data_IF_941628106646
#
_entry.id   IF_941628106646
#
_cell.length_a   1.000
_cell.length_b   1.000
_cell.length_c   1.000
_cell.angle_alpha   90.00
_cell.angle_beta   90.00
_cell.angle_gamma   90.00
#
_symmetry.space_group_name_H-M   'P 1'
#
loop_
_entity.id
_entity.type
_entity.pdbx_description
1 polymer ?
#
# COMPACT_ATOMS: atom_id res chain seq x y z
N UNK A 1 25.64 67.15 -7.57
CA UNK A 1 25.42 68.34 -7.79
C UNK A 1 25.42 68.82 -9.33
N UNK A 2 24.18 69.84 -10.07
CA UNK A 2 23.61 70.18 -9.31
C UNK A 2 22.36 70.65 -10.25
N UNK A 3 20.93 70.41 -9.71
CA UNK A 3 20.24 71.17 -10.09
C UNK A 3 19.33 71.40 -10.90
N UNK A 4 18.17 71.73 -11.72
CA UNK A 4 17.28 72.36 -12.31
C UNK A 4 17.15 73.50 -13.34
N UNK A 5 15.53 73.74 -13.99
CA UNK A 5 14.49 73.40 -14.09
C UNK A 5 13.63 74.07 -14.83
N UNK A 6 12.48 73.71 -15.16
CA UNK A 6 10.89 74.41 -15.45
C UNK A 6 11.06 75.45 -17.20
N UNK A 7 10.29 74.59 -17.86
CA UNK A 7 8.57 75.00 -18.51
C UNK A 7 8.51 75.81 -18.87
N UNK A 8 7.13 76.05 -20.26
CA UNK A 8 6.55 76.65 -20.87
C UNK A 8 7.16 77.34 -22.27
N UNK A 9 6.00 77.42 -23.72
CA UNK A 9 4.34 76.71 -23.38
C UNK A 9 3.57 76.87 -24.68
N UNK A 10 2.92 75.91 -24.81
CA UNK A 10 1.14 76.28 -25.15
C UNK A 10 1.18 76.03 -27.15
N UNK A 11 0.27 75.81 -27.23
CA UNK A 11 -0.64 75.97 -28.97
C UNK A 11 -0.59 75.06 -29.81
N UNK A 12 -1.13 74.66 -30.75
CA UNK A 12 -2.52 74.51 -30.72
C UNK A 12 -2.96 73.24 -32.08
N UNK A 13 -4.52 72.97 -31.87
CA UNK A 13 -5.13 71.91 -32.34
C UNK A 13 -4.45 71.08 -33.88
N UNK A 14 -5.06 70.32 -34.19
CA UNK A 14 -6.26 69.55 -33.77
C UNK A 14 -7.23 69.67 -35.44
N UNK A 15 -7.64 68.17 -36.02
CA UNK A 15 -8.48 67.69 -36.21
C UNK A 15 -8.49 66.06 -36.78
N UNK A 16 -9.78 65.65 -36.57
CA UNK A 16 -10.43 64.19 -37.03
C UNK A 16 -11.01 64.19 -38.11
N UNK A 17 -11.00 63.30 -39.35
CA UNK A 17 -11.98 63.38 -40.16
C UNK A 17 -12.68 62.28 -40.51
N UNK A 18 -13.89 61.93 -40.91
CA UNK A 18 -14.73 60.43 -40.66
C UNK A 18 -15.73 60.41 -41.94
N UNK A 19 -15.58 59.49 -43.06
CA UNK A 19 -16.66 59.14 -43.28
C UNK A 19 -16.68 58.22 -44.53
N UNK A 20 -17.50 57.49 -44.04
CA UNK A 20 -19.19 56.96 -44.66
C UNK A 20 -19.28 56.89 -45.76
N UNK A 21 -20.04 56.30 -46.33
CA UNK A 21 -21.09 55.59 -46.13
C UNK A 21 -21.70 54.59 -47.56
N UNK A 22 -22.64 53.61 -47.35
CA UNK A 22 -23.44 52.70 -48.33
C UNK A 22 -22.87 51.80 -49.40
N UNK A 23 -23.24 50.99 -49.95
CA UNK A 23 -24.99 50.43 -49.57
C UNK A 23 -24.57 48.79 -49.70
N UNK A 24 -25.99 48.18 -49.44
CA UNK A 24 -26.07 46.76 -49.54
C UNK A 24 -26.92 46.30 -50.20
N UNK A 25 -27.91 45.42 -50.27
CA UNK A 25 -27.35 44.11 -50.85
C UNK A 25 -28.00 43.81 -52.30
N UNK A 26 -29.23 42.91 -52.78
CA UNK A 26 -29.54 41.83 -51.90
C UNK A 26 -29.35 40.59 -53.14
N UNK A 27 -29.59 39.51 -52.65
CA UNK A 27 -29.74 38.22 -53.45
C UNK A 27 -30.40 37.19 -52.58
N UNK A 28 -31.11 36.01 -52.86
CA UNK A 28 -31.50 34.70 -52.27
C UNK A 28 -31.21 33.52 -53.21
N UNK A 29 -31.01 32.45 -53.09
CA UNK A 29 -31.16 30.68 -53.36
C UNK A 29 -31.15 29.74 -52.37
N UNK A 30 -32.05 28.99 -52.12
CA UNK A 30 -32.44 27.98 -51.71
C UNK A 30 -31.22 26.84 -51.36
N UNK A 31 -31.33 26.14 -50.60
CA UNK A 31 -32.36 25.27 -49.80
C UNK A 31 -32.24 24.42 -50.68
N UNK A 32 -31.77 22.70 -50.08
CA UNK A 32 -31.30 21.31 -50.38
C UNK A 32 -31.85 20.41 -49.14
N UNK A 33 -32.39 19.61 -49.14
CA UNK A 33 -33.46 18.23 -48.50
C UNK A 33 -33.20 17.20 -48.42
N UNK A 34 -32.54 16.18 -47.77
CA UNK A 34 -32.74 14.62 -47.24
C UNK A 34 -32.38 14.59 -45.74
N UNK A 35 -33.29 14.20 -44.84
CA UNK A 35 -34.66 12.92 -45.17
C UNK A 35 -33.43 11.42 -44.07
N UNK A 36 -33.43 11.72 -43.09
CA UNK A 36 -33.97 10.27 -41.99
C UNK A 36 -33.65 8.75 -42.75
N UNK A 37 -32.74 8.19 -41.80
CA UNK A 37 -32.90 7.03 -41.29
C UNK A 37 -32.32 6.21 -40.24
N UNK A 38 -32.99 6.58 -39.06
CA UNK A 38 -33.18 5.20 -37.92
C UNK A 38 -34.47 5.30 -37.89
N UNK A 39 -35.32 3.93 -37.32
CA UNK A 39 -34.63 2.99 -36.51
C UNK A 39 -34.51 1.88 -36.59
N UNK A 40 -34.51 0.53 -36.46
CA UNK A 40 -35.64 -0.37 -35.54
C UNK A 40 -34.67 -1.36 -34.49
N UNK A 41 -35.54 -1.59 -32.93
CA UNK A 41 -35.63 -2.10 -32.11
C UNK A 41 -35.82 -3.59 -32.46
N UNK A 42 -35.63 -4.20 -31.84
CA UNK A 42 -36.09 -5.91 -32.37
C UNK A 42 -35.50 -6.85 -30.73
N UNK A 43 -36.50 -6.44 -29.66
CA UNK A 43 -36.87 -7.17 -28.67
C UNK A 43 -37.41 -8.52 -29.00
N UNK A 44 -37.11 -9.86 -28.63
CA UNK A 44 -38.14 -10.68 -28.44
C UNK A 44 -37.67 -12.15 -29.35
N UNK A 45 -37.94 -13.40 -28.92
CA UNK A 45 -38.02 -13.71 -27.54
C UNK A 45 -38.39 -15.77 -27.69
N UNK A 46 -38.05 -16.31 -27.15
CA UNK A 46 -37.96 -17.60 -26.46
C UNK A 46 -37.20 -17.87 -24.89
N UNK A 47 -38.23 -18.32 -24.08
CA UNK A 47 -38.66 -19.56 -23.69
C UNK A 47 -38.02 -20.82 -23.29
N UNK A 48 -37.97 -20.86 -22.52
CA UNK A 48 -37.43 -22.33 -21.01
C UNK A 48 -37.23 -23.57 -22.14
N UNK A 49 -36.50 -24.12 -21.35
CA UNK A 49 -36.46 -25.55 -21.42
C UNK A 49 -35.32 -25.81 -20.16
N UNK A 50 -36.04 -26.98 -19.47
CA UNK A 50 -35.64 -27.27 -18.16
C UNK A 50 -35.17 -28.85 -18.03
N UNK A 51 -33.97 -29.46 -17.37
CA UNK A 51 -33.69 -30.32 -17.23
C UNK A 51 -32.83 -31.10 -18.81
N UNK A 52 -32.63 -32.54 -18.74
CA UNK A 52 -30.58 -32.77 -17.47
C UNK A 52 -29.78 -33.01 -18.35
N UNK A 53 -28.41 -32.44 -17.78
CA UNK A 53 -27.29 -32.93 -18.46
C UNK A 53 -26.25 -33.68 -17.47
N UNK A 54 -26.34 -35.32 -17.51
CA UNK A 54 -25.65 -35.70 -17.02
C UNK A 54 -23.97 -35.37 -16.89
N UNK A 55 -23.23 -35.76 -15.89
CA UNK A 55 -22.37 -35.93 -15.45
C UNK A 55 -20.96 -35.37 -16.15
N UNK A 56 -19.97 -34.91 -16.07
CA UNK A 56 -18.82 -35.18 -16.16
C UNK A 56 -17.67 -34.04 -15.69
N UNK A 57 -17.56 -34.41 -13.97
CA UNK A 57 -16.55 -33.54 -13.16
C UNK A 57 -15.30 -34.02 -13.21
N UNK A 58 -14.11 -33.57 -13.77
CA UNK A 58 -12.80 -33.50 -13.86
C UNK A 58 -12.18 -32.25 -13.38
N UNK A 59 -11.98 -32.28 -11.70
CA UNK A 59 -11.39 -30.77 -11.19
C UNK A 59 -9.55 -31.57 -11.10
N UNK A 60 -8.96 -30.83 -11.87
CA UNK A 60 -7.48 -30.88 -11.65
C UNK A 60 -6.92 -30.60 -10.55
N UNK A 61 -7.20 -30.65 -9.47
CA UNK A 61 -7.00 -30.42 -7.91
C UNK A 61 -7.37 -31.24 -6.62
N UNK A 62 -6.07 -32.24 -6.96
CA UNK A 62 -6.18 -33.49 -5.38
C UNK A 62 -4.49 -34.23 -5.45
N UNK A 63 -3.82 -33.77 -6.55
CA UNK A 63 -2.65 -34.60 -6.74
C UNK A 63 -1.18 -34.01 -5.97
N UNK A 64 -1.35 -33.09 -5.26
CA UNK A 64 -0.64 -32.35 -4.31
C UNK A 64 -0.57 -31.92 -3.19
N UNK A 65 -1.98 -32.95 -2.44
CA UNK A 65 -2.20 -33.12 -0.84
C UNK A 65 -2.25 -34.29 -0.74
N UNK A 66 -1.52 -35.00 -0.90
CA UNK A 66 -0.50 -36.58 -0.80
C UNK A 66 0.76 -36.78 -0.14
N UNK A 67 1.24 -36.12 -0.11
CA UNK A 67 2.53 -36.32 0.26
C UNK A 67 3.43 -35.62 1.67
N UNK A 68 2.48 -35.02 2.35
CA UNK A 68 2.66 -34.69 3.65
C UNK A 68 1.96 -35.45 4.90
N UNK A 69 1.48 -36.42 4.59
CA UNK A 69 0.93 -37.19 5.62
C UNK A 69 1.46 -38.26 6.32
N UNK A 70 3.03 -38.47 5.65
CA UNK A 70 3.62 -39.85 5.88
C UNK A 70 5.04 -40.37 6.84
N UNK A 71 4.97 -38.65 7.40
CA UNK A 71 5.69 -38.84 8.39
C UNK A 71 5.19 -39.08 9.58
N UNK A 72 4.44 -39.31 10.21
CA UNK A 72 4.01 -39.92 11.61
C UNK A 72 3.18 -40.79 12.08
N UNK A 73 3.41 -42.22 11.52
CA UNK A 73 3.17 -43.25 11.70
C UNK A 73 4.43 -44.40 11.53
N UNK A 74 5.23 -44.02 12.02
CA UNK A 74 5.87 -45.15 12.28
C UNK A 74 6.61 -45.07 13.67
N UNK A 75 6.35 -45.07 14.71
CA UNK A 75 6.24 -45.40 16.18
C UNK A 75 5.50 -46.08 17.32
N UNK A 76 4.72 -47.44 16.78
CA UNK A 76 3.78 -47.75 17.45
C UNK A 76 3.44 -49.00 17.17
N UNK A 77 3.64 -50.03 17.98
CA UNK A 77 3.51 -51.25 17.99
C UNK A 77 4.92 -52.19 17.09
N UNK A 78 5.52 -52.65 18.35
CA UNK A 78 6.54 -53.86 18.11
C UNK A 78 6.69 -54.22 19.79
N UNK A 79 5.64 -55.64 19.95
CA UNK A 79 5.33 -57.04 20.64
C UNK A 79 4.12 -57.33 20.98
N UNK A 80 3.87 -58.26 19.57
CA UNK A 80 2.71 -59.40 19.82
C UNK A 80 3.01 -60.19 20.51
N UNK A 81 1.95 -60.48 21.73
CA UNK A 81 2.32 -62.58 22.61
C UNK A 81 2.49 -62.82 21.71
N UNK A 82 3.50 -64.02 22.20
CA UNK A 82 3.55 -65.34 21.68
C UNK A 82 3.82 -66.27 22.80
N UNK A 83 2.13 -67.26 22.53
CA UNK A 83 2.53 -67.98 23.56
C UNK A 83 3.17 -69.58 22.93
N UNK A 84 4.14 -69.68 23.56
CA UNK A 84 4.87 -71.16 23.67
C UNK A 84 4.88 -72.21 24.97
N UNK A 85 4.18 -73.19 24.91
CA UNK A 85 4.30 -74.43 26.03
C UNK A 85 5.26 -74.71 25.78
N UNK A 86 5.95 -74.10 27.23
CA UNK A 86 7.24 -75.10 27.98
C UNK A 86 7.44 -75.10 28.97
N UNK A 87 7.11 -76.58 29.10
CA UNK A 87 7.03 -77.53 30.64
C UNK A 87 8.83 -77.41 31.13
N UNK A 88 8.78 -76.57 32.02
CA UNK A 88 9.99 -76.55 32.78
C UNK A 88 9.48 -76.50 34.46
N UNK A 89 10.51 -76.77 35.67
CA UNK A 89 10.05 -77.65 37.09
C UNK A 89 10.01 -75.89 37.73
N UNK A 90 9.12 -75.95 38.82
CA UNK A 90 9.02 -74.20 39.60
C UNK A 90 10.31 -74.10 40.25
N UNK A 91 10.53 -72.79 40.41
CA UNK A 91 11.80 -71.92 40.87
C UNK A 91 11.67 -72.34 42.29
N UNK A 92 12.70 -72.40 43.59
CA UNK A 92 12.70 -72.49 44.43
C UNK A 92 12.53 -71.05 45.16
N UNK A 93 11.63 -71.25 46.21
CA UNK A 93 11.30 -69.70 46.59
C UNK A 93 12.83 -69.55 47.44
N UNK A 94 13.15 -68.11 47.52
CA UNK A 94 13.99 -67.16 48.38
C UNK A 94 13.27 -65.68 49.14
N UNK A 95 13.39 -65.71 50.23
CA UNK A 95 12.75 -65.10 51.16
C UNK A 95 12.67 -63.23 50.63
N UNK A 96 11.87 -62.76 51.10
CA UNK A 96 11.41 -61.50 50.73
C UNK A 96 12.41 -60.19 51.03
N UNK A 97 13.82 -59.99 50.79
CA UNK A 97 14.43 -59.00 51.43
C UNK A 97 15.42 -58.91 49.92
N UNK A 98 15.06 -58.69 48.93
CA UNK A 98 15.37 -57.74 48.05
C UNK A 98 15.79 -55.86 48.19
N UNK A 99 17.15 -55.93 48.56
CA UNK A 99 17.11 -54.77 49.35
C UNK A 99 17.04 -53.40 47.97
N UNK A 100 15.98 -52.33 48.32
CA UNK A 100 16.24 -51.52 47.11
C UNK A 100 17.30 -50.69 47.76
N UNK A 101 18.28 -50.61 46.47
CA UNK A 101 18.93 -49.36 46.62
C UNK A 101 18.50 -48.19 45.92
N UNK A 102 18.44 -47.53 47.04
CA UNK A 102 18.10 -45.88 47.52
C UNK A 102 19.07 -45.28 46.09
N UNK A 103 18.32 -45.07 45.16
CA UNK A 103 19.07 -44.48 44.22
C UNK A 103 19.27 -42.85 44.53
N UNK A 104 20.30 -42.23 44.63
CA UNK A 104 20.20 -40.97 45.37
C UNK A 104 19.15 -39.99 44.85
N UNK A 105 18.42 -39.64 45.79
CA UNK A 105 17.17 -38.60 45.25
C UNK A 105 17.96 -37.54 44.91
N UNK A 106 19.28 -36.88 45.72
CA UNK A 106 20.14 -35.68 45.59
C UNK A 106 20.18 -35.54 44.14
N UNK A 107 21.16 -36.51 43.37
CA UNK A 107 21.40 -36.68 42.09
C UNK A 107 20.13 -36.52 40.98
N UNK A 108 19.24 -36.61 41.17
CA UNK A 108 17.96 -36.38 40.24
C UNK A 108 17.76 -34.89 40.45
N UNK A 109 17.67 -34.35 41.30
CA UNK A 109 17.24 -32.86 41.60
C UNK A 109 18.48 -31.80 41.04
N UNK A 110 19.73 -32.33 41.33
CA UNK A 110 21.05 -31.34 40.71
C UNK A 110 20.96 -31.81 39.21
N UNK A 111 20.54 -32.52 38.55
CA UNK A 111 20.13 -32.89 36.86
C UNK A 111 18.93 -32.67 36.37
N UNK A 112 17.75 -31.82 36.88
CA UNK A 112 16.70 -31.48 36.61
C UNK A 112 16.98 -30.04 36.65
N UNK A 113 17.40 -29.34 37.75
CA UNK A 113 17.93 -28.42 38.23
C UNK A 113 18.53 -27.49 36.65
N UNK A 114 20.18 -28.26 36.69
CA UNK A 114 21.08 -28.32 35.34
C UNK A 114 20.29 -28.05 34.05
N UNK A 115 19.12 -28.70 33.96
CA UNK A 115 18.46 -28.93 32.91
C UNK A 115 17.48 -27.34 32.47
N UNK A 116 16.92 -27.57 34.00
CA UNK A 116 15.86 -26.36 33.37
C UNK A 116 16.80 -24.72 33.03
N UNK A 117 17.72 -24.94 34.18
CA UNK A 117 18.82 -24.01 33.99
C UNK A 117 19.52 -23.61 32.13
N UNK A 118 19.80 -24.57 31.43
CA UNK A 118 20.22 -24.44 30.36
C UNK A 118 19.42 -24.35 29.55
N UNK A 119 18.07 -24.52 29.91
CA UNK A 119 16.40 -24.44 29.24
C UNK A 119 16.39 -23.04 29.38
N UNK A 120 16.75 -22.51 30.10
CA UNK A 120 16.44 -21.01 30.54
C UNK A 120 17.79 -20.05 29.40
N UNK A 121 18.86 -20.06 29.62
CA UNK A 121 19.79 -19.57 29.42
C UNK A 121 20.04 -19.70 27.91
N UNK A 122 19.44 -21.31 27.01
CA UNK A 122 19.13 -20.94 25.61
C UNK A 122 17.65 -20.29 25.06
N UNK A 123 17.29 -20.08 26.09
CA UNK A 123 15.56 -19.23 25.91
C UNK A 123 15.89 -17.74 26.17
N UNK A 124 17.37 -17.31 26.60
CA UNK A 124 17.66 -16.13 27.09
C UNK A 124 18.61 -15.25 25.47
N UNK A 125 18.74 -16.28 24.91
CA UNK A 125 19.79 -16.06 23.83
C UNK A 125 19.87 -15.15 22.80
N UNK A 126 18.54 -15.44 22.73
CA UNK A 126 18.16 -14.98 20.61
C UNK A 126 17.23 -13.63 20.34
N UNK A 127 16.74 -12.93 22.12
CA UNK A 127 16.65 -11.14 21.04
C UNK A 127 17.46 -10.81 20.84
N UNK A 128 17.79 -11.20 19.44
CA UNK A 128 18.30 -10.20 18.88
C UNK A 128 17.50 -9.19 17.93
N UNK A 129 17.51 -8.16 19.12
CA UNK A 129 16.67 -6.59 18.62
C UNK A 129 17.22 -6.15 17.19
N UNK A 130 16.43 -6.72 15.34
CA UNK A 130 16.94 -6.30 14.41
C UNK A 130 16.64 -4.70 14.67
N UNK A 131 17.71 -3.60 14.79
CA UNK A 131 17.70 -2.35 14.30
C UNK A 131 17.17 -1.67 13.03
N UNK A 132 15.88 -1.44 13.39
CA UNK A 132 15.28 -0.48 12.25
C UNK A 132 16.61 0.27 11.03
N UNK A 133 16.91 -0.20 9.65
CA UNK A 133 17.64 0.71 8.97
C UNK A 133 17.28 2.02 8.70
N UNK A 134 17.68 2.82 8.44
CA UNK A 134 17.39 4.53 7.87
C UNK A 134 17.57 4.42 6.46
N UNK A 135 17.07 3.90 5.53
CA UNK A 135 17.29 4.15 4.08
C UNK A 135 16.66 5.37 3.55
N UNK A 136 17.58 6.50 2.44
CA UNK A 136 17.62 7.85 1.85
C UNK A 136 17.24 7.66 0.50
N UNK A 137 16.04 8.46 -0.06
CA UNK A 137 15.73 8.62 -1.37
C UNK A 137 16.26 10.20 -1.29
N UNK A 138 16.62 10.56 -2.87
CA UNK A 138 17.34 12.33 -3.43
C UNK A 138 17.08 12.29 -4.84
N UNK A 139 16.38 13.35 -5.40
CA UNK A 139 15.93 13.48 -7.07
C UNK A 139 17.39 13.10 -7.87
N UNK A 140 18.52 13.07 -6.98
CA UNK A 140 19.99 12.96 -8.07
C UNK A 140 20.86 11.54 -7.41
N UNK A 141 19.84 10.34 -6.96
CA UNK A 141 19.68 9.26 -6.60
C UNK A 141 19.98 8.45 -7.78
N UNK A 142 20.01 7.03 -7.71
CA UNK A 142 20.10 6.06 -8.62
C UNK A 142 19.05 4.90 -8.08
N UNK A 143 18.12 4.51 -8.84
CA UNK A 143 17.22 2.87 -8.44
C UNK A 143 18.16 1.39 -9.23
N UNK A 144 19.27 1.83 -9.90
CA UNK A 144 20.20 0.64 -10.06
C UNK A 144 21.56 0.76 -9.78
N UNK A 145 22.13 1.80 -9.07
CA UNK A 145 23.16 1.94 -8.43
C UNK A 145 23.47 2.42 -7.01
N UNK A 146 22.13 2.72 -6.56
CA UNK A 146 22.15 3.51 -5.15
C UNK A 146 21.53 2.44 -4.57
N UNK A 147 22.32 1.91 -2.95
CA UNK A 147 21.89 1.01 -2.30
C UNK A 147 21.06 1.23 -1.12
N UNK A 148 20.28 2.72 -0.98
CA UNK A 148 19.82 3.14 -0.10
C UNK A 148 20.41 3.97 0.98
N UNK A 149 21.86 4.21 1.24
CA UNK A 149 22.43 4.87 2.09
C UNK A 149 22.54 5.99 1.76
N UNK A 150 22.90 6.98 3.08
CA UNK A 150 22.94 8.35 2.66
C UNK A 150 24.42 8.48 1.29
N UNK A 151 25.17 7.89 1.21
CA UNK A 151 26.10 8.37 0.05
C UNK A 151 25.93 7.60 -1.27
N UNK A 152 24.77 6.75 -1.12
CA UNK A 152 24.30 6.39 -2.52
C UNK A 152 22.41 5.83 -2.22
N UNK A 153 21.74 7.21 -2.53
CA UNK A 153 20.73 7.25 -2.09
C UNK A 153 19.53 6.46 -3.38
N UNK A 154 18.46 5.99 -2.77
CA UNK A 154 17.72 5.80 -4.14
C UNK A 154 17.31 6.76 -5.43
N UNK A 155 16.74 6.98 -6.34
CA UNK A 155 15.95 7.68 -6.92
C UNK A 155 14.58 7.84 -7.05
N UNK A 156 13.81 7.03 -6.46
CA UNK A 156 12.33 6.98 -6.40
C UNK A 156 11.85 6.70 -5.07
N UNK A 157 11.00 7.35 -4.77
CA UNK A 157 10.18 7.37 -3.16
C UNK A 157 10.03 5.75 -2.74
N UNK A 158 9.31 4.99 -3.78
CA UNK A 158 8.82 3.57 -3.85
C UNK A 158 9.77 2.46 -3.95
N UNK A 159 11.37 2.67 -4.35
CA UNK A 159 11.89 1.86 -4.67
C UNK A 159 12.39 0.77 -3.38
N UNK A 160 12.36 1.19 -2.86
CA UNK A 160 12.66 0.09 -1.25
C UNK A 160 11.51 -0.75 -0.77
N UNK A 161 10.09 -0.35 -1.26
CA UNK A 161 9.01 -1.21 -1.02
C UNK A 161 9.09 -1.55 -2.25
N UNK A 162 8.96 -1.21 -3.63
CA UNK A 162 9.08 -2.18 -5.03
C UNK A 162 9.52 -3.31 -4.86
N UNK A 163 11.14 -3.02 -4.46
CA UNK A 163 12.05 -4.45 -4.63
C UNK A 163 11.57 -4.84 -3.28
N UNK A 164 10.91 -5.04 -2.34
CA UNK A 164 11.02 -5.32 -1.02
C UNK A 164 12.22 -5.35 -0.26
N UNK A 165 12.81 -4.33 -0.12
CA UNK A 165 13.81 -4.43 0.57
C UNK A 165 13.64 -4.06 2.28
N UNK A 166 12.26 -3.54 2.30
CA UNK A 166 11.85 -2.64 3.60
C UNK A 166 11.45 -3.59 4.68
N UNK A 167 12.36 -3.62 5.76
CA UNK A 167 11.67 -4.19 7.40
C UNK A 167 10.73 -3.34 8.17
N UNK A 168 9.83 -3.90 8.83
CA UNK A 168 8.58 -3.46 9.66
C UNK A 168 10.01 -2.74 10.93
N UNK A 169 9.49 -1.34 10.88
CA UNK A 169 10.61 -0.44 11.69
C UNK A 169 11.29 0.38 10.84
N UNK A 170 11.69 -0.17 9.74
CA UNK A 170 12.20 0.90 8.87
C UNK A 170 11.98 2.49 8.57
N UNK A 171 12.90 3.37 8.16
CA UNK A 171 13.07 4.45 8.27
C UNK A 171 13.28 5.09 6.82
N UNK A 172 12.68 5.74 5.92
CA UNK A 172 12.95 6.43 4.52
C UNK A 172 12.94 7.81 4.70
N UNK A 173 14.17 8.08 4.27
CA UNK A 173 14.19 9.59 4.24
C UNK A 173 14.43 10.37 3.04
N UNK A 174 13.10 11.06 2.68
CA UNK A 174 13.37 11.59 1.49
C UNK A 174 14.22 12.87 1.18
N UNK A 175 15.30 13.45 0.74
CA UNK A 175 15.82 14.88 0.43
C UNK A 175 14.83 15.25 -0.11
N UNK A 176 15.34 16.64 0.20
CA UNK A 176 14.01 17.84 -0.73
C UNK A 176 14.80 17.72 -1.98
N UNK A 177 13.55 18.28 -2.43
CA UNK A 177 13.60 18.40 -4.18
C UNK A 177 12.03 18.45 -4.75
N UNK A 178 12.11 17.85 -6.24
CA UNK A 178 11.01 17.42 -7.03
C UNK A 178 11.02 16.33 -7.16
N UNK A 179 9.74 15.45 -7.23
CA UNK A 179 9.93 14.24 -7.60
C UNK A 179 8.95 14.29 -8.55
N UNK A 180 8.80 13.46 -9.77
CA UNK A 180 7.85 13.24 -11.10
C UNK A 180 7.65 11.80 -11.16
N UNK A 181 6.57 11.50 -10.92
CA UNK A 181 6.74 9.50 -10.69
C UNK A 181 5.98 9.34 -12.45
N UNK A 182 6.76 8.57 -13.33
CA UNK A 182 6.40 8.10 -14.56
C UNK A 182 5.22 7.43 -15.10
N UNK A 183 4.25 7.31 -13.83
CA UNK A 183 3.19 6.40 -13.66
C UNK A 183 2.24 7.19 -13.03
N UNK A 184 1.49 6.01 -12.42
CA UNK A 184 0.48 6.34 -11.64
C UNK A 184 0.19 6.89 -10.33
N UNK A 185 1.63 7.09 -9.44
CA UNK A 185 2.04 7.26 -8.10
C UNK A 185 3.31 6.83 -7.17
N UNK A 186 3.28 6.73 -6.17
CA UNK A 186 4.32 6.50 -5.10
C UNK A 186 3.15 4.99 -4.83
N UNK A 187 3.63 3.73 -5.48
CA UNK A 187 2.51 2.47 -4.53
C UNK A 187 3.34 1.73 -3.44
N UNK A 188 2.50 1.95 -2.63
CA UNK A 188 3.27 1.16 -0.87
C UNK A 188 2.29 -0.14 -0.60
N UNK A 189 3.00 -1.09 -1.07
CA UNK A 189 2.08 -2.23 -1.17
C UNK A 189 2.60 -3.60 -0.58
N UNK A 190 3.99 -3.52 -0.88
CA UNK A 190 4.46 -5.03 -0.41
C UNK A 190 5.26 -5.47 1.05
N UNK A 191 5.18 -4.42 1.55
CA UNK A 191 5.92 -4.33 3.25
C UNK A 191 5.19 -5.08 4.46
N UNK A 192 5.58 -5.80 5.27
CA UNK A 192 4.49 -6.00 6.40
C UNK A 192 4.64 -5.54 7.85
N UNK A 193 4.88 -4.24 7.40
CA UNK A 193 4.33 -3.03 8.36
C UNK A 193 3.21 -3.21 9.87
N UNK A 194 3.54 -2.39 10.65
CA UNK A 194 2.28 -2.61 11.60
C UNK A 194 1.99 -1.33 12.38
N UNK A 195 1.37 -0.73 13.01
CA UNK A 195 1.52 0.01 14.06
C UNK A 195 2.51 -0.01 15.10
N UNK A 196 3.12 -1.03 15.45
CA UNK A 196 4.06 -1.83 16.67
C UNK A 196 5.10 -1.62 15.40
N UNK A 197 5.31 -1.85 14.94
CA UNK A 197 6.90 -1.24 13.99
C UNK A 197 6.45 -0.94 12.19
N UNK A 198 6.06 0.42 12.15
CA UNK A 198 5.93 0.70 11.30
C UNK A 198 6.57 1.00 10.32
N UNK A 199 6.70 1.45 9.26
CA UNK A 199 7.40 1.73 8.04
C UNK A 199 7.33 3.17 7.68
N UNK A 200 8.09 4.44 7.99
CA UNK A 200 8.34 5.64 8.04
C UNK A 200 8.74 6.10 6.69
N UNK A 201 8.23 6.84 5.97
CA UNK A 201 8.40 7.33 4.92
C UNK A 201 8.62 8.74 5.32
N UNK A 202 9.59 10.24 5.55
CA UNK A 202 9.72 11.49 5.88
C UNK A 202 10.29 12.17 5.01
N UNK A 203 9.88 13.02 4.51
CA UNK A 203 10.13 14.40 4.16
C UNK A 203 11.19 15.12 4.78
N UNK A 204 12.81 14.97 4.08
CA UNK A 204 13.60 15.77 4.98
C UNK A 204 13.75 17.34 4.23
N UNK A 205 12.92 18.25 4.64
CA UNK A 205 13.04 19.32 4.17
C UNK A 205 11.76 19.53 2.98
N UNK A 206 12.11 20.36 2.16
CA UNK A 206 10.72 20.15 1.00
C UNK A 206 10.80 19.70 -0.06
N UNK A 207 9.77 18.57 0.17
CA UNK A 207 9.64 17.27 -0.79
C UNK A 207 8.49 17.67 -1.48
N UNK A 208 8.37 17.84 -3.11
CA UNK A 208 7.15 18.12 -4.13
C UNK A 208 7.34 17.16 -4.76
N UNK A 209 6.29 15.95 -4.81
CA UNK A 209 5.70 14.97 -5.36
C UNK A 209 4.80 15.95 -6.73
N UNK A 210 5.31 16.37 -7.83
CA UNK A 210 4.51 16.90 -8.98
C UNK A 210 3.62 16.19 -10.14
N UNK A 211 3.02 15.68 -10.14
CA UNK A 211 1.90 14.97 -11.01
C UNK A 211 1.33 16.13 -11.97
N UNK A 212 1.26 16.72 -12.00
CA UNK A 212 0.48 17.85 -13.01
C UNK A 212 0.99 17.28 -14.34
N UNK A 213 1.95 16.47 -14.65
CA UNK A 213 2.07 15.91 -16.22
C UNK A 213 1.55 14.30 -16.00
N UNK A 214 1.28 13.96 -15.13
CA UNK A 214 0.80 12.50 -14.77
C UNK A 214 -0.44 12.13 -15.53
N UNK A 215 -1.31 11.20 -16.22
CA UNK A 215 -2.81 11.47 -16.58
C UNK A 215 -3.80 10.48 -15.44
N UNK A 216 -4.80 11.27 -15.26
CA UNK A 216 -5.40 10.63 -14.45
C UNK A 216 -6.58 9.29 -14.37
N UNK A 217 -6.32 8.39 -13.78
CA UNK A 217 -6.32 8.40 -12.68
C UNK A 217 -4.97 8.82 -11.84
N UNK A 218 -4.51 9.58 -10.77
CA UNK A 218 -2.81 9.38 -9.99
C UNK A 218 -3.05 9.80 -8.86
N UNK A 219 -2.08 9.20 -8.44
CA UNK A 219 -2.20 9.38 -7.02
C UNK A 219 -0.29 9.81 -5.97
N UNK A 220 -0.57 10.80 -5.32
CA UNK A 220 0.78 10.68 -4.69
C UNK A 220 1.35 9.80 -4.04
N UNK A 221 0.56 9.50 -3.52
CA UNK A 221 0.86 7.73 -2.60
C UNK A 221 -0.30 7.18 -2.54
N UNK A 222 -0.28 5.69 -2.78
CA UNK A 222 -1.06 5.01 -3.07
C UNK A 222 -1.08 3.59 -2.17
N UNK A 223 -1.28 3.90 -1.12
CA UNK A 223 -1.09 3.08 0.46
C UNK A 223 -2.04 1.81 0.55
N UNK A 224 -1.35 0.64 0.69
CA UNK A 224 -2.25 -0.55 0.48
C UNK A 224 -1.51 -1.84 1.55
N UNK A 225 -0.38 -1.33 1.63
CA UNK A 225 0.37 -1.85 3.03
C UNK A 225 0.03 -1.35 4.26
N UNK A 226 -0.22 -2.70 4.93
CA UNK A 226 -0.38 -1.86 7.03
C UNK A 226 1.04 -1.12 7.27
N UNK A 227 0.40 0.13 8.07
CA UNK A 227 1.85 0.37 9.34
C UNK A 227 2.40 1.55 8.54
N UNK A 228 2.13 2.09 7.42
CA UNK A 228 2.68 3.14 6.44
C UNK A 228 2.55 4.18 6.97
N UNK A 229 3.72 5.09 7.46
CA UNK A 229 3.73 6.04 7.85
C UNK A 229 4.00 7.24 6.92
N UNK A 230 3.67 8.25 6.48
CA UNK A 230 3.96 9.51 5.57
C UNK A 230 3.84 10.66 6.45
N UNK A 231 5.01 11.48 6.23
CA UNK A 231 5.37 12.98 7.00
C UNK A 231 5.53 13.86 5.99
N UNK A 232 5.08 14.65 5.94
CA UNK A 232 5.90 16.41 5.37
C UNK A 232 6.15 16.30 4.07
N UNK A 233 5.49 15.36 3.31
CA UNK A 233 5.34 15.29 1.96
C UNK A 233 4.32 17.02 1.20
N UNK A 234 5.08 17.16 0.13
CA UNK A 234 4.08 18.40 -0.32
C UNK A 234 3.48 17.58 -1.68
N UNK A 235 2.26 17.51 -1.86
CA UNK A 235 1.58 16.95 -3.35
C UNK A 235 0.86 17.45 -3.98
N UNK A 236 1.20 17.97 -4.96
CA UNK A 236 0.72 18.56 -6.52
C UNK A 236 0.41 17.64 -7.69
N UNK A 237 -1.22 18.33 -8.20
CA UNK A 237 -1.23 17.75 -9.11
C UNK A 237 -2.36 16.19 -9.53
N UNK A 238 -1.73 15.32 -8.55
CA UNK A 238 -2.23 14.22 -8.25
C UNK A 238 -4.39 14.07 -8.49
N UNK A 239 -4.56 13.38 -8.89
CA UNK A 239 -5.97 12.86 -8.56
C UNK A 239 -6.57 12.82 -7.20
N UNK A 240 -5.87 11.64 -6.47
CA UNK A 240 -6.20 11.79 -5.42
C UNK A 240 -4.77 12.33 -4.34
N UNK A 241 -4.70 13.01 -3.43
CA UNK A 241 -3.18 13.69 -3.31
C UNK A 241 -2.73 12.00 -2.15
N UNK A 242 -3.02 11.79 -1.51
CA UNK A 242 -3.03 10.28 -0.69
C UNK A 242 -4.41 9.31 -0.64
N UNK A 243 -3.77 8.40 -1.59
CA UNK A 243 -5.29 7.03 -0.98
C UNK A 243 -4.32 6.21 -0.28
N UNK A 244 -5.30 5.79 0.67
CA UNK A 244 -5.10 4.68 1.49
C UNK A 244 -6.64 3.64 1.06
N UNK A 245 -6.53 2.28 0.63
CA UNK A 245 -7.37 1.24 0.10
C UNK A 245 -6.94 -0.37 0.68
N UNK A 246 -8.03 -0.16 1.38
CA UNK A 246 -8.13 -1.68 2.17
C UNK A 246 -6.77 -2.23 2.74
N UNK A 247 -6.52 -1.39 3.47
CA UNK A 247 -5.41 -1.56 4.33
C UNK A 247 -5.81 -1.05 5.45
N UNK A 248 -4.64 -1.22 7.04
CA UNK A 248 -4.73 -0.98 8.08
C UNK A 248 -3.45 0.57 8.55
N UNK A 249 -3.87 0.78 9.85
CA UNK A 249 -2.96 1.34 10.70
C UNK A 249 -2.05 2.44 10.19
N UNK A 250 -2.87 3.18 8.76
CA UNK A 250 -1.79 4.24 8.24
C UNK A 250 -1.77 5.61 8.62
N UNK A 251 -0.53 6.08 8.35
CA UNK A 251 -0.68 7.47 9.28
C UNK A 251 0.09 8.47 8.50
N UNK A 252 -0.92 9.71 8.63
CA UNK A 252 -0.82 10.40 7.91
C UNK A 252 -0.47 11.93 8.35
N UNK A 253 0.52 12.83 8.46
CA UNK A 253 0.91 13.72 8.97
C UNK A 253 2.03 14.82 8.84
N UNK A 254 1.47 16.13 8.69
CA UNK A 254 2.38 17.55 8.46
C UNK A 254 2.32 17.44 7.22
N UNK A 255 1.54 16.76 6.09
CA UNK A 255 1.65 16.23 4.70
C UNK A 255 0.25 17.61 4.10
N UNK A 256 1.04 18.59 2.85
CA UNK A 256 0.42 19.41 2.32
C UNK A 256 0.03 18.94 0.46
N UNK A 257 -1.16 19.22 0.60
CA UNK A 257 -1.76 18.33 -0.77
C UNK A 257 -2.90 19.60 -1.28
N UNK A 258 -2.47 19.94 -2.32
CA UNK A 258 -2.61 20.48 -3.25
C UNK A 258 -3.06 21.02 -4.88
N UNK A 259 -4.06 21.66 -5.43
CA UNK A 259 -3.80 21.85 -6.85
C UNK A 259 -4.06 20.38 -7.51
N UNK A 260 -5.15 19.58 -7.21
CA UNK A 260 -5.15 18.56 -7.45
C UNK A 260 -5.74 18.52 -9.19
N UNK A 261 -5.62 16.98 -9.84
CA UNK A 261 -6.14 17.25 -11.03
C UNK A 261 -7.76 17.75 -10.77
N UNK A 262 -7.60 18.33 -12.73
CA UNK A 262 -9.47 18.96 -12.60
C UNK A 262 -10.26 17.79 -13.18
N UNK A 263 -10.04 16.60 -12.50
CA UNK A 263 -11.09 15.23 -12.69
C UNK A 263 -11.95 14.88 -11.68
N UNK A 264 -12.51 14.00 -11.17
CA UNK A 264 -12.81 13.26 -9.84
C UNK A 264 -11.58 13.04 -9.70
N UNK A 265 -11.16 13.68 -7.65
CA UNK A 265 -10.25 14.15 -7.32
C UNK A 265 -10.21 14.44 -5.77
N UNK A 266 -9.37 14.06 -4.81
CA UNK A 266 -9.69 13.96 -3.43
C UNK A 266 -8.00 14.47 -3.03
N UNK A 267 -8.29 15.45 -1.44
CA UNK A 267 -6.88 15.54 -0.95
C UNK A 267 -6.46 14.52 -0.44
N UNK A 268 -6.90 13.43 0.67
CA UNK A 268 -6.83 12.13 1.40
C UNK A 268 -7.83 11.40 1.01
N UNK A 269 -7.77 10.32 0.42
CA UNK A 269 -9.29 9.19 0.22
C UNK A 269 -9.45 8.19 0.65
N UNK A 270 -9.90 7.48 2.04
CA UNK A 270 -10.12 6.51 2.33
C UNK A 270 -10.63 5.53 2.05
N UNK A 271 -10.61 4.32 1.66
CA UNK A 271 -11.38 3.49 1.21
C UNK A 271 -11.28 2.07 1.93
N UNK A 272 -12.29 1.45 2.56
CA UNK A 272 -12.05 0.07 3.52
C UNK A 272 -10.89 0.32 4.29
N UNK A 273 -10.29 0.95 4.94
CA UNK A 273 -9.49 0.67 5.89
C UNK A 273 -10.37 1.20 7.48
N UNK A 274 -8.91 0.74 8.40
CA UNK A 274 -8.74 1.02 9.72
C UNK A 274 -7.82 1.16 10.31
N UNK A 275 -8.22 1.83 11.53
CA UNK A 275 -6.80 2.61 12.55
C UNK A 275 -6.44 3.68 11.87
N UNK A 276 -6.91 4.47 10.41
CA UNK A 276 -6.36 5.22 9.86
C UNK A 276 -6.31 6.81 10.75
N UNK A 277 -4.98 7.63 11.31
CA UNK A 277 -4.78 8.49 11.56
C UNK A 277 -4.04 9.47 10.67
N UNK A 278 -5.16 10.59 10.35
CA UNK A 278 -4.68 11.98 9.91
C UNK A 278 -4.68 13.03 10.86
N UNK A 279 -3.41 13.75 10.62
CA UNK A 279 -2.91 15.12 11.88
C UNK A 279 -2.44 15.83 10.58
N UNK A 280 -2.45 16.98 11.39
CA UNK A 280 -1.50 18.41 10.78
C UNK A 280 -1.08 18.13 9.33
N UNK A 281 -2.47 17.81 8.24
CA UNK A 281 -2.42 17.68 7.35
C UNK A 281 -2.77 19.00 6.69
N UNK A 282 -2.63 19.92 5.50
CA UNK A 282 -3.20 21.12 5.12
C UNK A 282 -3.73 20.74 3.50
N UNK A 283 -4.62 21.30 3.62
CA UNK A 283 -5.43 20.60 2.15
C UNK A 283 -6.37 21.19 1.32
N UNK A 284 -5.64 22.42 0.42
CA UNK A 284 -6.70 23.19 -0.38
C UNK A 284 -6.87 22.59 -2.25
N UNK A 285 -6.96 23.84 -2.68
CA UNK A 285 -7.54 23.78 -3.81
C UNK A 285 -8.00 22.25 -5.10
N UNK A 286 -8.52 21.62 -4.10
CA UNK A 286 -8.82 20.26 -4.63
C UNK A 286 -9.93 20.32 -5.45
N UNK A 287 -9.99 19.69 -6.72
CA UNK A 287 -11.51 20.06 -7.40
C UNK A 287 -12.11 18.74 -7.64
N UNK A 288 -12.92 18.26 -6.71
CA UNK A 288 -14.36 17.18 -6.70
C UNK A 288 -15.09 17.54 -7.80
N UNK A 289 -15.20 16.75 -8.40
CA UNK A 289 -16.17 16.44 -9.42
C UNK A 289 -17.71 16.14 -8.55
N UNK A 290 -18.63 16.79 -8.97
CA UNK A 290 -20.07 16.91 -8.23
C UNK A 290 -20.74 15.89 -8.39
N UNK A 291 -20.35 14.91 -8.80
CA UNK A 291 -21.71 13.49 -9.04
C UNK A 291 -21.26 12.06 -8.79
N UNK A 292 -21.36 12.20 -6.80
CA UNK A 292 -21.53 11.02 -6.39
C UNK A 292 -22.76 11.33 -5.59
N UNK A 293 -23.51 10.25 -4.56
CA UNK A 293 -24.38 10.77 -3.70
C UNK A 293 -23.82 10.81 -2.50
N UNK A 294 -22.00 10.46 -2.23
CA UNK A 294 -21.59 10.04 -0.78
C UNK A 294 -20.65 11.83 -0.36
N UNK A 295 -21.34 12.48 -0.19
CA UNK A 295 -20.98 13.65 0.51
C UNK A 295 -20.07 14.50 0.19
N UNK A 296 -20.16 16.07 -0.04
CA UNK A 296 -19.27 17.11 -0.52
C UNK A 296 -18.14 16.96 -0.06
N UNK A 297 -16.60 16.53 0.20
CA UNK A 297 -15.75 17.53 0.49
C UNK A 297 -14.45 17.12 -0.01
N UNK A 298 -14.26 17.48 -1.31
CA UNK A 298 -12.86 17.25 -2.20
C UNK A 298 -11.87 16.96 -1.36
N UNK A 299 -11.63 18.03 -0.20
CA UNK A 299 -10.67 17.82 0.78
C UNK A 299 -10.22 16.54 1.53
N UNK A 300 -11.52 15.71 1.57
CA UNK A 300 -11.38 14.43 2.48
C UNK A 300 -12.46 14.18 1.98
N UNK A 301 -12.10 12.64 1.51
CA UNK A 301 -13.05 11.67 1.06
C UNK A 301 -12.99 10.02 1.68
N UNK A 302 -14.45 9.79 2.80
CA UNK A 302 -13.91 8.63 3.57
C UNK A 302 -15.27 7.81 3.09
N UNK A 303 -14.74 6.40 2.41
CA UNK A 303 -15.83 5.48 2.18
C UNK A 303 -15.13 4.10 3.15
N UNK A 304 -16.40 3.42 3.81
CA UNK A 304 -16.41 2.14 4.09
C UNK A 304 -15.38 1.86 5.53
N UNK A 305 -15.56 2.84 6.21
CA UNK A 305 -14.99 2.78 7.82
C UNK A 305 -15.58 1.37 8.64
N UNK A 306 -15.00 0.79 8.62
CA UNK A 306 -15.53 -0.14 9.46
C UNK A 306 -14.56 0.12 11.27
N UNK A 307 -15.86 0.64 12.04
CA UNK A 307 -15.38 0.78 13.35
C UNK A 307 -15.20 -0.48 14.31
#
# INVERSE_FOLDING_TARGET
>A
MSRRNWRSGWRTQGKILRSSRSTKPPGKATAARRRRRRPRFANNSGTNAITPRAALSSNPRSRASQKTNDFWRKQVATSSLVLLQGHHPPPKWRGPFDVMKTHNLHNLHATLLLRLLCSCLVLAGTVFSARAATYYVSPTGSDTTGDGSAAKPWATIGYGDAQSLLAPGDEVIVQAGTYTPSSAGVVLQNSAASAVSPIVYRAQGRVLLDLSAVPPPSYGFDVKAAGITLEGFEIKGASHGIRIDRTREAVITGCTIHDSARTDSSGIWVNQADGVTMTRNVIYNIHSSADTPWGNLGAFAIKGLTM
#
